data_IF_235596946141
#
_entry.id   IF_235596946141
#
_cell.length_a   1.000
_cell.length_b   1.000
_cell.length_c   1.000
_cell.angle_alpha   90.00
_cell.angle_beta   90.00
_cell.angle_gamma   90.00
#
_symmetry.space_group_name_H-M   'P 1'
#
loop_
_entity.id
_entity.type
_entity.pdbx_description
1 polymer ?
#
# COMPACT_ATOMS: atom_id res chain seq x y z
N UNK A 1 15.42 -17.17 20.97
CA UNK A 1 13.86 -16.74 22.02
C UNK A 1 13.79 -16.09 21.73
N UNK A 2 12.95 -14.85 20.68
CA UNK A 2 12.94 -13.55 20.37
C UNK A 2 11.34 -12.89 21.86
N UNK A 3 12.15 -13.00 22.65
CA UNK A 3 11.14 -12.02 23.62
C UNK A 3 9.97 -10.77 22.85
N UNK A 4 9.11 -11.21 22.16
CA UNK A 4 8.55 -10.09 21.37
C UNK A 4 7.66 -9.32 23.10
N UNK A 5 8.12 -8.13 22.93
CA UNK A 5 7.92 -7.34 23.59
C UNK A 5 6.65 -6.58 23.56
N UNK A 6 6.07 -6.80 24.96
CA UNK A 6 4.71 -6.16 25.41
C UNK A 6 4.33 -4.98 25.67
N UNK A 7 3.91 -4.36 24.95
CA UNK A 7 3.26 -2.28 25.44
C UNK A 7 1.81 -2.37 25.51
N UNK A 8 1.99 -1.09 25.85
CA UNK A 8 0.85 -0.78 26.19
C UNK A 8 0.40 0.73 25.74
N UNK A 9 -0.84 0.68 24.98
CA UNK A 9 -1.62 2.52 24.70
C UNK A 9 -1.42 3.38 26.11
N UNK A 10 -0.75 4.57 25.57
CA UNK A 10 -0.71 5.39 26.28
C UNK A 10 -1.57 6.46 25.94
N UNK A 11 -1.78 7.11 24.86
CA UNK A 11 -2.49 7.81 23.99
C UNK A 11 -2.77 7.58 22.58
N UNK A 12 -3.80 8.39 22.28
CA UNK A 12 -4.97 7.88 21.06
C UNK A 12 -4.69 9.15 20.18
N UNK A 13 -4.45 9.83 19.44
CA UNK A 13 -4.87 10.99 18.83
C UNK A 13 -5.21 11.04 16.94
N UNK A 14 -6.24 10.91 17.05
CA UNK A 14 -6.69 10.28 15.45
C UNK A 14 -6.10 8.97 14.96
N UNK A 15 -5.20 8.85 14.18
CA UNK A 15 -4.45 7.72 13.38
C UNK A 15 -2.86 7.15 14.34
N UNK A 16 -2.55 8.47 15.23
CA UNK A 16 -1.33 8.37 16.16
C UNK A 16 -1.78 7.81 17.18
N UNK A 17 -0.97 6.63 17.78
CA UNK A 17 -1.19 5.97 18.89
C UNK A 17 0.65 6.15 19.39
N UNK A 18 0.44 6.44 20.84
CA UNK A 18 1.93 6.00 21.55
C UNK A 18 1.56 5.06 22.17
N UNK A 19 2.55 3.85 22.30
CA UNK A 19 2.88 2.74 23.20
C UNK A 19 3.91 2.90 24.18
N UNK A 20 3.69 2.33 25.39
CA UNK A 20 4.85 2.46 26.17
C UNK A 20 5.21 0.98 26.26
N UNK A 21 6.02 0.87 26.57
CA UNK A 21 7.45 -0.66 26.35
C UNK A 21 7.84 -0.66 28.22
N UNK A 22 7.89 -2.11 28.26
CA UNK A 22 8.33 -2.07 29.68
C UNK A 22 9.88 -2.88 29.50
N UNK A 23 9.87 -3.16 28.50
CA UNK A 23 11.32 -3.83 27.99
C UNK A 23 11.80 -2.83 26.45
N UNK A 24 12.91 -4.08 26.28
CA UNK A 24 13.25 -3.40 24.98
C UNK A 24 12.35 -3.17 23.87
N UNK A 25 12.61 -1.41 22.69
CA UNK A 25 12.18 -1.05 22.22
C UNK A 25 11.78 -2.00 21.06
N UNK A 26 10.57 -1.37 20.43
CA UNK A 26 10.77 -2.17 18.42
C UNK A 26 11.23 -1.04 17.60
N UNK A 27 11.86 -1.53 16.83
CA UNK A 27 12.73 -0.93 15.51
C UNK A 27 11.72 -0.02 15.06
N UNK A 28 11.97 1.19 14.20
CA UNK A 28 11.38 1.91 13.69
C UNK A 28 10.85 1.41 12.36
N UNK A 29 9.95 1.35 11.98
CA UNK A 29 8.87 0.36 10.81
C UNK A 29 8.29 -0.65 11.15
N UNK A 30 8.96 -1.27 12.89
CA UNK A 30 7.88 -2.36 12.93
C UNK A 30 6.77 -2.54 13.21
N UNK A 31 5.94 -3.73 12.98
CA UNK A 31 4.42 -3.59 12.58
C UNK A 31 3.98 -4.31 13.90
N UNK A 32 3.43 -3.54 15.12
CA UNK A 32 2.54 -3.79 16.06
C UNK A 32 1.47 -4.05 16.36
N UNK A 33 0.47 -5.19 16.69
CA UNK A 33 -0.57 -5.84 16.77
C UNK A 33 -1.14 -5.49 18.02
N UNK A 34 -2.58 -4.94 17.52
CA UNK A 34 -4.19 -4.81 18.90
C UNK A 34 -4.87 -5.00 18.58
N UNK A 35 -5.59 -5.65 19.45
CA UNK A 35 -7.18 -5.76 19.04
C UNK A 35 -8.02 -4.90 18.65
N UNK A 36 -8.99 -4.66 17.50
CA UNK A 36 -10.12 -2.80 18.06
C UNK A 36 -11.51 -3.92 17.85
N UNK A 37 -12.13 -3.80 19.09
CA UNK A 37 -13.36 -4.77 19.24
C UNK A 37 -13.28 -6.05 18.24
N UNK A 38 -12.38 -6.79 18.58
CA UNK A 38 -12.60 -8.33 17.81
C UNK A 38 -11.86 -8.19 16.52
N UNK A 39 -11.40 -7.14 15.76
CA UNK A 39 -10.84 -7.01 14.73
C UNK A 39 -9.42 -6.97 14.83
N UNK A 40 -8.15 -7.41 13.75
CA UNK A 40 -6.67 -6.84 14.22
C UNK A 40 -6.30 -5.89 13.84
N UNK A 41 -5.95 -4.87 14.33
CA UNK A 41 -5.48 -3.69 13.84
C UNK A 41 -3.97 -3.11 13.95
N UNK A 42 -3.41 -3.45 12.76
CA UNK A 42 -2.12 -2.95 12.63
C UNK A 42 -1.47 -1.80 13.09
N UNK A 43 -0.71 -1.30 13.91
CA UNK A 43 0.32 -0.05 13.87
C UNK A 43 1.57 -0.10 13.39
N UNK A 44 1.95 0.98 12.52
CA UNK A 44 3.62 1.24 12.24
C UNK A 44 4.21 2.24 13.39
N UNK A 45 5.53 1.56 13.79
CA UNK A 45 6.18 2.58 14.38
C UNK A 45 7.08 3.83 14.06
N UNK A 46 6.41 4.53 13.80
CA UNK A 46 7.47 5.98 13.43
C UNK A 46 8.21 6.71 14.29
N UNK A 47 8.41 6.29 15.26
CA UNK A 47 9.61 7.00 16.01
C UNK A 47 9.90 6.86 17.32
N UNK A 48 10.70 6.83 18.34
CA UNK A 48 10.74 6.67 19.32
C UNK A 48 10.82 8.13 20.07
N UNK A 49 9.84 8.48 21.30
CA UNK A 49 9.72 9.53 21.99
C UNK A 49 10.96 9.37 23.31
N UNK A 50 11.14 8.47 23.19
CA UNK A 50 11.92 8.74 24.69
C UNK A 50 10.87 8.00 25.94
N UNK A 51 11.82 7.68 26.98
CA UNK A 51 11.09 7.08 28.46
C UNK A 51 10.51 6.02 27.81
N UNK A 52 10.84 5.10 27.20
CA UNK A 52 10.35 3.72 26.81
C UNK A 52 8.93 3.78 26.16
N UNK A 53 8.79 5.05 25.21
CA UNK A 53 7.56 5.09 24.37
C UNK A 53 7.52 5.56 22.50
N UNK A 54 7.24 4.69 22.53
CA UNK A 54 6.99 5.27 20.96
C UNK A 54 5.73 5.29 19.97
N UNK A 55 6.13 5.96 19.40
CA UNK A 55 4.93 6.70 18.49
C UNK A 55 4.67 5.94 17.54
N UNK A 56 3.00 5.38 16.95
CA UNK A 56 2.86 4.74 16.06
C UNK A 56 1.52 5.34 15.50
N UNK A 57 1.52 4.73 13.68
CA UNK A 57 0.36 5.20 13.13
C UNK A 57 -0.16 3.87 12.60
N UNK A 58 -1.71 3.87 13.15
CA UNK A 58 -2.51 3.26 12.95
C UNK A 58 -2.30 2.79 11.16
N UNK A 59 -3.34 1.59 11.02
CA UNK A 59 -2.75 1.12 9.59
C UNK A 59 -4.65 1.56 9.18
N UNK A 60 -5.45 1.51 10.04
CA UNK A 60 -6.82 1.60 10.21
C UNK A 60 -7.53 2.16 10.54
N UNK A 61 -9.11 2.32 11.20
CA UNK A 61 -9.27 2.80 12.10
C UNK A 61 -9.21 3.18 13.99
N UNK A 62 -8.97 3.86 14.34
CA UNK A 62 -8.60 3.93 15.99
C UNK A 62 -9.99 4.18 16.59
N UNK A 63 -11.22 3.99 16.09
CA UNK A 63 -12.22 4.24 17.00
C UNK A 63 -12.18 2.54 17.94
N UNK A 64 -12.30 2.65 19.41
CA UNK A 64 -12.64 1.73 20.12
C UNK A 64 -11.37 1.56 20.95
N UNK A 65 -10.42 2.29 20.45
CA UNK A 65 -8.86 1.90 21.44
C UNK A 65 -9.31 2.56 22.88
N UNK A 66 -8.52 1.82 23.24
CA UNK A 66 -8.69 2.63 24.93
C UNK A 66 -6.85 2.15 25.51
N UNK A 67 -7.07 3.49 26.21
CA UNK A 67 -5.76 3.45 27.61
C UNK A 67 -5.22 2.25 27.71
N UNK A 68 -4.25 2.10 28.10
CA UNK A 68 -3.60 0.49 29.04
C UNK A 68 -4.33 -0.82 28.10
N UNK A 69 -5.01 -0.62 27.34
CA UNK A 69 -4.89 -1.78 25.83
C UNK A 69 -3.60 -2.20 25.57
N UNK A 70 -3.52 -3.38 25.28
CA UNK A 70 -2.25 -4.29 25.31
C UNK A 70 -1.56 -4.53 23.87
N UNK A 71 -0.89 -4.58 23.09
CA UNK A 71 -0.08 -4.01 21.90
C UNK A 71 1.18 -4.79 21.61
N UNK A 72 1.32 -6.02 21.12
CA UNK A 72 2.29 -6.85 21.00
C UNK A 72 3.55 -6.96 19.48
N UNK A 73 4.71 -6.60 19.86
CA UNK A 73 5.17 -5.99 18.74
C UNK A 73 5.41 -7.60 18.32
N UNK A 74 5.55 -7.36 16.54
CA UNK A 74 5.68 -8.66 15.41
C UNK A 74 7.20 -8.46 15.10
N UNK A 75 8.30 -7.73 15.81
CA UNK A 75 9.61 -8.05 15.26
C UNK A 75 9.92 -7.91 13.71
N UNK A 76 9.17 -7.37 13.15
CA UNK A 76 9.07 -7.32 11.75
C UNK A 76 8.63 -6.33 11.09
N UNK A 77 8.57 -5.46 10.05
CA UNK A 77 7.96 -4.58 9.67
C UNK A 77 6.50 -5.00 8.47
N UNK A 78 5.98 -4.18 8.21
CA UNK A 78 4.16 -4.61 7.64
C UNK A 78 4.65 -5.32 6.25
N UNK A 79 4.53 -6.71 5.78
CA UNK A 79 4.81 -7.30 4.71
C UNK A 79 3.37 -7.99 3.99
N UNK A 80 3.64 -7.80 3.29
CA UNK A 80 2.21 -7.63 2.11
C UNK A 80 2.44 -9.18 1.03
N UNK A 81 1.34 -9.83 0.64
CA UNK A 81 1.37 -10.95 -0.52
C UNK A 81 2.52 -10.42 -1.59
N UNK A 82 3.29 -10.86 -2.45
CA UNK A 82 3.88 -10.53 -3.61
C UNK A 82 3.55 -12.00 -4.64
N UNK A 83 3.48 -11.73 -6.22
CA UNK A 83 3.79 -12.46 -7.05
C UNK A 83 2.30 -12.94 -7.35
N UNK A 84 2.15 -13.60 -8.49
CA UNK A 84 1.33 -13.96 -9.42
C UNK A 84 -0.20 -14.42 -9.03
N UNK A 85 -0.12 -14.66 -7.53
CA UNK A 85 -1.31 -14.56 -7.11
C UNK A 85 -1.73 -13.38 -6.46
N UNK A 86 -1.43 -12.52 -6.73
CA UNK A 86 -1.83 -11.10 -6.54
C UNK A 86 -2.58 -10.51 -7.21
N UNK A 87 -2.26 -11.21 -8.42
CA UNK A 87 -3.16 -10.20 -9.53
C UNK A 87 -4.36 -10.29 -9.87
N UNK A 88 -5.05 -9.61 -10.83
CA UNK A 88 -6.55 -9.36 -10.11
C UNK A 88 -7.28 -9.39 -8.72
N UNK A 89 -6.53 -9.20 -7.89
CA UNK A 89 -7.02 -8.73 -6.14
C UNK A 89 -6.57 -7.52 -6.16
N UNK A 90 -7.59 -7.42 -5.06
CA UNK A 90 -7.51 -6.33 -4.00
C UNK A 90 -7.95 -6.26 -2.93
N UNK A 91 -6.15 -5.49 -2.37
CA UNK A 91 -5.88 -5.64 -1.04
C UNK A 91 -6.18 -4.56 -0.06
N UNK A 92 -5.81 -4.24 1.10
CA UNK A 92 -5.80 -3.45 1.49
C UNK A 92 -4.50 -3.20 2.18
N UNK A 93 -4.13 -1.88 2.96
CA UNK A 93 -2.74 -1.56 3.19
C UNK A 93 -1.55 -2.65 3.86
N UNK A 94 -2.01 -3.64 4.41
CA UNK A 94 -1.40 -4.42 5.26
C UNK A 94 -1.47 -6.17 4.71
N UNK A 95 -1.58 -5.87 3.03
CA UNK A 95 -2.03 -7.08 1.99
C UNK A 95 -3.07 -7.98 2.39
N UNK A 96 -4.19 -7.49 3.14
CA UNK A 96 -5.58 -8.28 3.60
C UNK A 96 -5.71 -8.39 2.02
N UNK A 97 -6.84 -9.16 1.54
CA UNK A 97 -8.11 -9.27 0.31
C UNK A 97 -9.15 -8.38 1.27
N UNK A 98 -9.82 -7.73 0.65
CA UNK A 98 -10.99 -6.63 0.75
C UNK A 98 -12.14 -7.21 -0.74
N UNK A 99 -11.70 -8.17 -1.42
CA UNK A 99 -12.45 -8.33 -2.95
C UNK A 99 -13.28 -9.87 -2.60
N UNK A 100 -13.47 -10.06 -1.35
CA UNK A 100 -14.20 -11.06 -1.12
C UNK A 100 -13.97 -12.85 -1.96
N UNK A 101 -12.61 -12.71 -2.30
CA UNK A 101 -12.10 -13.32 -3.26
C UNK A 101 -11.62 -14.54 -2.31
N UNK A 102 -11.77 -14.84 -1.00
CA UNK A 102 -10.74 -15.35 -0.28
C UNK A 102 -9.42 -15.22 -0.03
N UNK A 103 -8.76 -16.18 0.32
CA UNK A 103 -7.45 -15.52 1.04
C UNK A 103 -6.18 -15.84 0.04
N UNK A 104 -5.62 -15.21 -0.18
CA UNK A 104 -4.38 -15.33 -1.37
C UNK A 104 -3.41 -16.35 -1.05
N UNK A 105 -3.08 -16.65 -1.59
CA UNK A 105 -2.05 -17.84 -1.42
C UNK A 105 -0.73 -17.59 -2.34
N UNK A 106 -0.25 -16.65 -1.51
CA UNK A 106 1.36 -16.61 -2.09
C UNK A 106 2.15 -16.88 -1.42
N UNK A 107 2.96 -17.62 -2.35
CA UNK A 107 4.54 -18.35 -1.39
C UNK A 107 5.66 -17.25 -0.78
N UNK A 108 5.39 -15.64 -1.48
CA UNK A 108 6.31 -15.11 -0.91
C UNK A 108 5.85 -13.68 -0.22
N UNK A 109 5.62 -13.36 0.47
CA UNK A 109 5.85 -11.75 1.29
C UNK A 109 7.40 -10.50 1.59
N UNK A 110 6.99 -9.70 1.27
CA UNK A 110 8.02 -8.22 1.40
C UNK A 110 7.81 -7.15 2.25
N UNK A 111 8.64 -7.17 3.20
CA UNK A 111 8.49 -5.89 3.27
C UNK A 111 7.81 -3.93 2.54
N UNK A 112 6.84 -3.54 3.09
CA UNK A 112 6.17 -2.50 2.22
C UNK A 112 7.04 -1.61 1.97
N UNK A 113 8.28 -1.31 2.85
CA UNK A 113 9.25 -0.04 2.72
C UNK A 113 10.59 -1.18 2.35
N UNK A 114 10.85 -0.70 0.87
CA UNK A 114 11.96 -1.00 0.10
C UNK A 114 13.09 -0.33 -0.03
N UNK A 115 14.10 -0.38 0.03
CA UNK A 115 15.16 1.18 -0.58
C UNK A 115 15.33 0.58 -2.42
N UNK A 116 15.07 1.93 -3.20
CA UNK A 116 15.24 2.20 -4.30
C UNK A 116 16.23 1.39 -4.88
N UNK A 117 16.32 0.83 -6.23
CA UNK A 117 17.54 0.45 -6.71
C UNK A 117 18.48 1.48 -6.83
N UNK A 118 19.89 1.56 -7.25
CA UNK A 118 20.84 2.28 -6.55
C UNK A 118 20.88 2.61 -7.80
N UNK A 119 21.73 3.78 -8.43
CA UNK A 119 21.60 4.61 -9.38
C UNK A 119 22.60 3.98 -10.43
N UNK A 120 23.36 2.72 -10.50
CA UNK A 120 24.18 2.42 -11.32
C UNK A 120 23.49 1.06 -11.92
N UNK A 121 22.15 0.57 -11.70
CA UNK A 121 21.41 -0.43 -11.80
C UNK A 121 19.82 0.52 -12.84
N UNK A 122 19.89 1.60 -12.91
CA UNK A 122 19.02 2.47 -13.51
C UNK A 122 19.10 2.91 -14.92
N UNK A 123 18.74 2.66 -15.90
CA UNK A 123 18.59 2.73 -17.16
C UNK A 123 18.97 4.52 -17.51
N UNK A 124 20.16 5.11 -18.05
CA UNK A 124 20.09 6.23 -18.26
C UNK A 124 19.68 7.03 -19.78
N UNK A 125 18.79 5.80 -20.65
CA UNK A 125 18.44 6.06 -21.80
C UNK A 125 16.51 6.70 -22.17
N UNK A 126 16.58 7.69 -22.30
CA UNK A 126 15.39 8.01 -22.66
C UNK A 126 14.68 7.58 -23.82
N UNK A 127 13.65 6.69 -23.07
CA UNK A 127 12.77 6.09 -24.09
C UNK A 127 11.57 6.45 -23.56
N UNK A 128 10.32 6.49 -25.17
CA UNK A 128 8.78 7.13 -25.10
C UNK A 128 8.09 6.06 -24.96
N UNK A 129 6.81 5.94 -24.08
CA UNK A 129 6.42 5.33 -23.54
C UNK A 129 4.94 5.60 -24.29
N UNK A 130 4.89 4.69 -25.44
CA UNK A 130 3.56 4.68 -26.54
C UNK A 130 2.44 4.61 -25.41
N UNK A 131 1.09 4.84 -25.21
CA UNK A 131 0.04 5.14 -24.29
C UNK A 131 -1.38 4.73 -25.12
N UNK A 132 -1.15 4.80 -26.76
CA UNK A 132 -2.13 4.86 -27.38
C UNK A 132 -3.03 5.94 -27.03
N UNK A 133 -3.22 7.00 -26.85
CA UNK A 133 -4.05 8.37 -26.51
C UNK A 133 -3.51 8.89 -26.97
N UNK A 134 -3.97 9.04 -28.31
CA UNK A 134 -3.19 10.22 -29.64
C UNK A 134 -3.20 11.36 -28.93
N UNK A 135 -3.63 12.21 -28.04
CA UNK A 135 -3.33 13.79 -27.36
C UNK A 135 -2.27 13.78 -26.26
N UNK A 136 -1.77 12.34 -25.85
CA UNK A 136 -0.83 12.17 -24.91
C UNK A 136 0.40 12.12 -25.77
N UNK A 137 0.29 11.16 -26.57
CA UNK A 137 1.40 10.33 -27.64
C UNK A 137 1.82 11.88 -28.58
N UNK A 138 1.12 12.41 -28.76
CA UNK A 138 1.16 13.56 -30.21
C UNK A 138 1.66 15.12 -29.03
N UNK A 139 0.82 15.16 -27.76
CA UNK A 139 0.93 16.58 -27.01
C UNK A 139 1.68 16.68 -26.48
N UNK A 140 2.10 15.47 -25.23
CA UNK A 140 2.74 15.67 -24.14
C UNK A 140 2.98 14.04 -23.85
N UNK A 141 4.28 13.61 -25.01
CA UNK A 141 4.46 12.17 -24.39
C UNK A 141 5.16 11.90 -23.37
N UNK A 142 4.62 10.92 -22.94
CA UNK A 142 5.38 9.93 -21.55
C UNK A 142 6.71 9.13 -21.81
N UNK A 143 7.69 9.61 -21.06
CA UNK A 143 8.74 8.74 -21.06
C UNK A 143 8.78 7.68 -20.07
N UNK A 144 9.10 6.18 -20.32
CA UNK A 144 9.19 5.01 -19.50
C UNK A 144 10.42 5.39 -18.18
N UNK A 145 9.67 5.23 -17.46
CA UNK A 145 10.21 5.49 -15.59
C UNK A 145 10.05 6.83 -15.15
N UNK A 146 9.46 7.42 -16.29
CA UNK A 146 8.87 9.01 -15.68
C UNK A 146 7.51 9.05 -14.45
N UNK A 147 7.54 10.17 -13.93
CA UNK A 147 6.59 10.48 -12.82
C UNK A 147 5.69 11.55 -13.49
N UNK A 148 4.05 10.97 -13.57
CA UNK A 148 3.09 11.94 -14.40
C UNK A 148 2.29 12.21 -13.39
N UNK A 149 2.19 13.23 -13.22
CA UNK A 149 0.71 13.75 -12.69
C UNK A 149 -0.45 14.20 -13.87
N UNK A 150 -1.58 13.69 -13.88
CA UNK A 150 -2.80 14.41 -13.73
C UNK A 150 -3.63 15.16 -12.92
N UNK A 151 -3.56 16.29 -13.40
CA UNK A 151 -4.52 17.65 -12.19
C UNK A 151 -5.64 17.17 -12.92
N UNK A 152 -6.54 17.88 -12.41
CA UNK A 152 -8.47 18.81 -12.59
C UNK A 152 -8.97 18.60 -11.65
N UNK A 153 -9.94 19.01 -11.97
CA UNK A 153 -11.10 19.19 -11.13
C UNK A 153 -11.96 17.74 -10.91
N UNK A 154 -12.89 17.62 -10.44
CA UNK A 154 -13.94 16.56 -10.28
C UNK A 154 -14.91 16.40 -11.89
N UNK A 155 -15.15 15.27 -11.83
CA UNK A 155 -15.74 14.78 -13.48
C UNK A 155 -14.78 15.39 -14.84
N UNK A 156 -13.83 15.36 -14.88
CA UNK A 156 -13.40 15.82 -15.88
C UNK A 156 -12.35 14.43 -16.55
N UNK A 157 -12.71 13.52 -16.29
CA UNK A 157 -12.46 12.29 -16.66
C UNK A 157 -11.14 11.73 -16.92
N UNK A 158 -10.10 12.26 -15.45
CA UNK A 158 -8.48 11.41 -14.80
C UNK A 158 -8.81 9.69 -14.54
N UNK A 159 -10.06 9.53 -14.54
CA UNK A 159 -10.02 8.09 -13.78
C UNK A 159 -10.02 6.96 -15.22
N UNK A 160 -10.81 7.73 -16.12
CA UNK A 160 -11.00 7.15 -17.12
C UNK A 160 -9.92 7.17 -18.11
N UNK A 161 -8.72 8.54 -18.50
CA UNK A 161 -7.78 8.29 -18.71
C UNK A 161 -6.79 7.26 -17.92
N UNK A 162 -6.79 6.96 -17.07
CA UNK A 162 -5.81 5.67 -16.18
C UNK A 162 -6.31 4.58 -16.32
N UNK A 163 -7.78 4.71 -16.21
CA UNK A 163 -8.33 3.33 -16.76
C UNK A 163 -7.44 2.92 -18.39
N UNK A 164 -7.73 3.69 -19.26
CA UNK A 164 -7.13 3.52 -20.40
C UNK A 164 -5.90 3.29 -20.95
N UNK A 165 -4.72 4.09 -20.08
CA UNK A 165 -3.32 3.52 -19.62
C UNK A 165 -3.06 2.38 -19.24
N UNK A 166 -3.93 1.89 -18.40
CA UNK A 166 -3.83 0.52 -18.07
C UNK A 166 -3.97 0.02 -18.83
N UNK A 167 -5.19 -0.52 -19.46
CA UNK A 167 -5.60 -1.02 -20.58
C UNK A 167 -4.34 -1.70 -21.48
N UNK A 168 -4.42 -0.29 -22.03
CA UNK A 168 -3.32 -0.08 -23.31
C UNK A 168 -2.40 -0.56 -22.83
N UNK A 169 -1.24 -0.31 -21.80
CA UNK A 169 0.13 -0.80 -21.17
C UNK A 169 -0.18 -2.35 -21.64
N UNK A 170 -1.22 -3.02 -20.86
CA UNK A 170 -1.59 -4.70 -20.50
C UNK A 170 -1.73 -5.26 -22.13
N UNK A 171 -2.50 -4.76 -22.87
CA UNK A 171 -2.38 -5.37 -24.02
C UNK A 171 -1.06 -4.72 -25.16
N UNK A 172 -0.80 -3.81 -25.21
CA UNK A 172 0.97 -3.60 -25.74
C UNK A 172 1.90 -4.02 -25.82
N UNK A 173 2.13 -4.28 -24.17
CA UNK A 173 3.86 -4.37 -23.04
C UNK A 173 3.61 -5.49 -22.35
N UNK A 174 2.45 -6.44 -22.58
CA UNK A 174 2.60 -7.27 -21.61
C UNK A 174 2.67 -6.81 -20.19
N UNK A 175 2.32 -5.85 -19.52
CA UNK A 175 3.13 -5.43 -18.70
C UNK A 175 1.92 -5.48 -17.32
N UNK A 176 2.27 -5.22 -16.47
CA UNK A 176 1.41 -5.58 -15.01
C UNK A 176 1.52 -3.95 -14.66
N UNK A 177 0.05 -3.94 -14.11
CA UNK A 177 -0.42 -2.46 -13.52
C UNK A 177 -0.41 -2.74 -12.14
N UNK A 178 -0.09 -1.90 -11.17
CA UNK A 178 -0.59 -1.58 -9.82
C UNK A 178 -1.39 -0.73 -9.50
N UNK A 179 -2.25 -0.25 -9.00
CA UNK A 179 -3.46 0.87 -8.60
C UNK A 179 -3.40 0.69 -7.51
N UNK A 180 -2.95 2.37 -7.43
CA UNK A 180 -3.16 2.41 -5.32
C UNK A 180 -3.94 3.35 -5.14
N UNK A 181 -5.16 3.32 -4.68
CA UNK A 181 -6.02 4.33 -3.86
C UNK A 181 -5.86 5.07 -3.14
N UNK A 182 -5.00 6.34 -2.66
CA UNK A 182 -5.46 7.31 -1.57
C UNK A 182 -6.37 7.52 -1.69
N UNK A 183 -7.24 8.08 -0.45
CA UNK A 183 -8.57 9.25 -0.51
C UNK A 183 -9.80 8.72 -1.68
N UNK A 184 -9.40 7.68 -2.46
CA UNK A 184 -10.23 7.30 -3.50
C UNK A 184 -11.40 7.07 -3.17
N UNK A 185 -12.51 6.92 -4.00
CA UNK A 185 -13.79 5.82 -3.75
C UNK A 185 -13.29 4.62 -4.01
N UNK A 186 -13.97 3.44 -3.30
CA UNK A 186 -13.62 2.29 -3.39
C UNK A 186 -14.22 1.60 -4.95
N UNK A 187 -15.50 2.02 -5.35
CA UNK A 187 -15.60 2.00 -6.76
C UNK A 187 -14.68 2.54 -7.66
N UNK A 188 -14.16 2.93 -7.79
CA UNK A 188 -12.81 3.30 -8.49
C UNK A 188 -11.92 2.35 -8.33
N UNK A 189 -11.72 1.65 -7.83
CA UNK A 189 -11.14 0.53 -7.82
C UNK A 189 -11.73 -0.74 -8.45
N UNK A 190 -12.95 -0.85 -7.81
CA UNK A 190 -13.26 -1.90 -8.64
C UNK A 190 -13.35 -1.81 -9.94
N UNK A 191 -14.16 -0.53 -10.89
CA UNK A 191 -14.03 -0.50 -12.46
C UNK A 191 -12.57 -0.50 -12.63
N UNK A 192 -11.59 -0.72 -12.26
CA UNK A 192 -10.46 -0.56 -12.44
C UNK A 192 -9.80 -2.00 -12.98
N UNK A 193 -10.47 -3.11 -12.02
CA UNK A 193 -10.07 -4.39 -11.51
C UNK A 193 -11.13 -4.77 -13.09
N UNK A 194 -12.35 -4.72 -13.44
CA UNK A 194 -13.21 -5.24 -14.33
C UNK A 194 -12.76 -4.50 -15.17
N UNK A 195 -11.79 -3.15 -16.06
CA UNK A 195 -11.35 -3.03 -17.23
C UNK A 195 -10.13 -3.52 -17.71
N UNK A 196 -9.41 -4.41 -16.78
CA UNK A 196 -8.45 -4.93 -16.21
C UNK A 196 -8.86 -6.89 -17.01
N UNK A 197 -10.01 -7.27 -16.53
CA UNK A 197 -10.52 -8.57 -16.94
C UNK A 197 -10.98 -8.28 -18.27
N UNK A 198 -11.50 -7.05 -18.57
CA UNK A 198 -12.36 -7.02 -19.70
C UNK A 198 -11.29 -7.55 -20.81
N UNK A 199 -10.45 -7.07 -20.91
CA UNK A 199 -9.08 -7.16 -21.99
C UNK A 199 -8.38 -8.60 -21.88
N UNK A 200 -8.63 -9.25 -21.48
CA UNK A 200 -8.39 -10.48 -21.40
C UNK A 200 -9.30 -11.65 -22.05
N UNK A 201 -10.74 -11.21 -22.02
CA UNK A 201 -12.06 -11.89 -22.52
C UNK A 201 -12.04 -12.14 -23.60
N UNK A 202 -10.84 -12.48 -24.64
CA UNK A 202 -11.20 -13.25 -26.34
C UNK A 202 -10.03 -14.72 -26.53
#
# INVERSE_FOLDING_TARGET
>A
MDSKSNGKITQVTGAVVDVQFDGDLPEILNALETDNNGQKLILEVASHLGENIVRTIAMDSTEGLVRGQEVKDTGNPIKVPVGEATLGRIMNVVGEPIDDGGSVDSKESRPIHTSAPPYVEQSTETEILVTGIKVVDLLAPYSKGGKIGLFGGAGVGKTVLIQELINNVAQAHGGYSVFAGVGERTSCLLYTSDAADEGLGV
#
